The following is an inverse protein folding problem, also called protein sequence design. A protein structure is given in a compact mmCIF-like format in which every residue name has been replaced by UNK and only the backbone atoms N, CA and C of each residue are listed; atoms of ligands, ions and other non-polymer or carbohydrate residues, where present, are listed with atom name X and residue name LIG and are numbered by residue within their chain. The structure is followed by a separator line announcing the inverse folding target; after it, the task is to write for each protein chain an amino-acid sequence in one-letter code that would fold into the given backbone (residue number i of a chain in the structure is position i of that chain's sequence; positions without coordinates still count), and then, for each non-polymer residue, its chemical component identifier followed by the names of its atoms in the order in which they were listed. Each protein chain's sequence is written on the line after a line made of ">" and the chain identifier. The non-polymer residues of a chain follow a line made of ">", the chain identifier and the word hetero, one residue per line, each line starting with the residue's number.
data_IF_370085582338
#
_entry.id   IF_370085582338
#
_cell.length_a   1.000
_cell.length_b   1.000
_cell.length_c   1.000
_cell.angle_alpha   90.00
_cell.angle_beta   90.00
_cell.angle_gamma   90.00
#
_symmetry.space_group_name_H-M   'P 1'
#
loop_
_entity.id
_entity.type
_entity.pdbx_description
1 polymer ?
#
# COMPACT_ATOMS: atom_id res chain seq x y z
N UNK A 1 -7.25 -28.08 -14.26
CA UNK A 1 -7.59 -27.79 -12.62
C UNK A 1 -8.56 -26.70 -12.24
N UNK A 2 -9.14 -27.01 -11.45
CA UNK A 2 -10.53 -25.88 -11.02
C UNK A 2 -9.41 -24.91 -9.59
N UNK A 3 -9.04 -23.72 -10.42
CA UNK A 3 -8.48 -23.04 -9.35
C UNK A 3 -9.16 -21.78 -8.91
N UNK A 4 -9.31 -21.22 -7.73
CA UNK A 4 -10.41 -20.24 -7.50
C UNK A 4 -9.74 -19.00 -6.94
N UNK A 5 -10.32 -17.95 -6.54
CA UNK A 5 -9.65 -16.34 -5.81
C UNK A 5 -10.62 -15.94 -4.95
N UNK A 6 -10.53 -15.91 -3.33
CA UNK A 6 -11.55 -14.94 -2.92
C UNK A 6 -10.45 -13.94 -2.05
N UNK A 7 -11.53 -12.91 -2.43
CA UNK A 7 -10.72 -11.46 -1.32
C UNK A 7 -11.86 -11.29 -0.08
N UNK A 8 -10.70 -10.76 0.77
CA UNK A 8 -11.71 -9.99 1.85
C UNK A 8 -11.23 -8.32 1.58
N UNK A 9 -11.18 -7.72 3.00
CA UNK A 9 -10.75 -6.26 3.11
C UNK A 9 -9.74 -6.42 2.84
N UNK A 10 -8.65 -7.73 3.70
CA UNK A 10 -7.28 -7.88 4.18
C UNK A 10 -6.80 -8.81 2.86
N UNK A 11 -7.58 -9.24 2.48
CA UNK A 11 -6.44 -10.48 2.09
C UNK A 11 -6.94 -11.29 0.57
N UNK A 12 -6.41 -11.04 -0.01
CA UNK A 12 -6.49 -12.02 -1.28
C UNK A 12 -6.03 -13.81 -1.14
N UNK A 13 -6.84 -14.72 -1.17
CA UNK A 13 -6.12 -15.94 -1.13
C UNK A 13 -6.63 -16.64 -2.33
N UNK A 14 -5.48 -17.44 -2.91
CA UNK A 14 -5.74 -18.26 -4.01
C UNK A 14 -5.99 -19.22 -3.72
N UNK A 15 -6.70 -20.09 -4.27
CA UNK A 15 -7.30 -22.03 -4.38
C UNK A 15 -6.70 -22.42 -5.32
N UNK A 16 -6.22 -23.94 -4.92
CA UNK A 16 -6.27 -24.52 -5.76
C UNK A 16 -7.30 -25.91 -5.64
N UNK A 17 -8.22 -25.98 -6.29
CA UNK A 17 -9.38 -27.13 -5.97
C UNK A 17 -9.66 -26.46 -4.17
N UNK A 18 -9.37 -27.18 -3.50
CA UNK A 18 -10.67 -26.16 -2.04
C UNK A 18 -9.26 -26.43 -0.99
N UNK A 19 -7.84 -25.90 -1.33
CA UNK A 19 -6.50 -26.25 -0.75
C UNK A 19 -6.49 -24.11 -0.95
N UNK A 20 -6.44 -23.57 -0.09
CA UNK A 20 -5.62 -22.36 0.05
C UNK A 20 -4.22 -22.38 -0.53
N UNK A 21 -3.76 -21.76 -1.66
CA UNK A 21 -1.86 -22.03 -1.86
C UNK A 21 -1.19 -20.84 -1.55
N UNK A 22 -1.71 -19.68 -2.01
CA UNK A 22 -1.11 -18.58 -1.30
C UNK A 22 -2.46 -17.59 -1.06
N UNK A 23 -1.50 -16.63 -0.15
CA UNK A 23 -2.08 -15.62 0.77
C UNK A 23 -1.69 -14.27 0.86
N UNK A 24 -1.81 -13.27 -0.17
CA UNK A 24 -1.45 -12.08 -0.62
C UNK A 24 -2.03 -11.11 0.30
N UNK A 25 -1.37 -10.35 1.34
CA UNK A 25 -2.04 -9.44 1.82
C UNK A 25 -2.07 -8.22 1.36
N UNK A 26 -3.58 -7.60 0.49
CA UNK A 26 -4.25 -6.61 0.11
C UNK A 26 -2.87 -5.45 0.32
N UNK A 27 -2.62 -4.89 1.09
CA UNK A 27 -1.63 -3.56 1.08
C UNK A 27 -0.39 -3.86 0.92
N UNK A 28 -0.21 -5.51 0.65
CA UNK A 28 0.97 -5.42 -0.36
C UNK A 28 1.48 -5.37 -1.76
N UNK A 29 -0.14 -5.38 -1.93
CA UNK A 29 -0.09 -5.19 -3.59
C UNK A 29 0.22 -3.94 -4.24
N UNK A 30 0.88 -4.16 -5.30
CA UNK A 30 1.92 -2.91 -5.55
C UNK A 30 1.11 -2.15 -6.77
N UNK A 31 1.08 -3.39 -7.50
CA UNK A 31 0.58 -2.94 -8.95
C UNK A 31 -0.44 -4.47 -9.49
N UNK A 32 -1.19 -3.51 -9.96
CA UNK A 32 -2.01 -5.03 -10.74
C UNK A 32 -2.50 -4.41 -12.42
N UNK A 33 -1.86 -5.31 -13.18
CA UNK A 33 -1.65 -4.81 -14.23
C UNK A 33 -3.05 -6.21 -15.02
N UNK A 34 -3.32 -5.27 -16.69
CA UNK A 34 -4.28 -6.45 -17.47
C UNK A 34 -3.55 -6.99 -18.37
N UNK A 35 -3.74 -8.70 -18.46
CA UNK A 35 -2.62 -8.85 -19.49
C UNK A 35 -3.62 -9.25 -21.27
N UNK A 36 -4.62 -9.65 -20.67
CA UNK A 36 -5.77 -9.50 -22.12
C UNK A 36 -7.31 -10.02 -20.96
N UNK A 37 -8.39 -9.96 -21.49
CA UNK A 37 -9.79 -10.08 -21.25
C UNK A 37 -10.14 -11.47 -20.38
N UNK A 38 -9.39 -12.29 -20.25
CA UNK A 38 -8.93 -13.16 -19.02
C UNK A 38 -7.88 -13.66 -18.65
N UNK A 39 -6.91 -12.50 -18.20
CA UNK A 39 -6.01 -12.88 -17.37
C UNK A 39 -5.58 -11.06 -16.69
N UNK A 40 -4.79 -11.55 -15.64
CA UNK A 40 -4.07 -10.30 -14.88
C UNK A 40 -2.74 -10.69 -14.23
N UNK A 41 -1.61 -9.85 -14.33
CA UNK A 41 -0.82 -10.05 -13.05
C UNK A 41 -0.84 -8.66 -12.13
N UNK A 42 -0.32 -9.56 -11.10
CA UNK A 42 -0.67 -8.57 -9.51
C UNK A 42 0.77 -8.91 -9.39
N UNK A 43 1.57 -7.79 -8.61
CA UNK A 43 2.35 -7.17 -8.27
C UNK A 43 2.63 -7.11 -7.17
N UNK A 44 3.31 -7.92 -6.29
CA UNK A 44 2.84 -7.61 -4.41
C UNK A 44 4.59 -8.24 -3.78
N UNK A 45 4.71 -7.34 -2.42
CA UNK A 45 5.27 -7.52 -2.31
C UNK A 45 5.63 -8.69 -0.93
N UNK A 46 6.27 -9.72 -0.93
CA UNK A 46 6.65 -10.72 -0.44
C UNK A 46 7.48 -10.83 1.12
N UNK A 47 7.36 -11.55 1.96
CA UNK A 47 8.08 -11.85 3.10
C UNK A 47 9.83 -12.06 2.83
N UNK A 48 9.60 -12.77 1.53
CA UNK A 48 10.95 -12.92 1.15
C UNK A 48 11.08 -12.05 0.00
N UNK A 49 12.18 -11.37 -0.09
CA UNK A 49 12.84 -10.14 -0.49
C UNK A 49 12.82 -9.98 -2.35
N UNK A 50 12.24 -10.77 -2.97
CA UNK A 50 12.09 -11.18 -4.54
C UNK A 50 10.32 -10.60 -4.59
N UNK A 51 10.31 -9.41 -5.72
CA UNK A 51 9.27 -8.87 -6.61
C UNK A 51 8.43 -10.04 -7.07
N UNK A 52 7.69 -11.25 -6.09
CA UNK A 52 6.92 -12.20 -6.71
C UNK A 52 5.35 -11.21 -7.65
N UNK A 53 5.32 -12.25 -8.41
CA UNK A 53 3.77 -11.94 -9.61
C UNK A 53 3.37 -12.98 -9.36
N UNK A 54 1.82 -12.82 -9.06
CA UNK A 54 1.03 -13.88 -9.45
C UNK A 54 0.14 -13.36 -10.99
N UNK A 55 0.42 -14.21 -11.53
CA UNK A 55 -0.93 -14.57 -12.80
C UNK A 55 -2.14 -15.26 -12.68
N UNK A 56 -3.38 -14.25 -12.80
CA UNK A 56 -4.78 -15.08 -12.70
C UNK A 56 -5.06 -15.03 -14.17
N UNK A 57 -5.78 -15.74 -14.71
CA UNK A 57 -6.46 -16.38 -15.91
C UNK A 57 -8.13 -17.27 -15.02
N UNK A 58 -8.55 -16.72 -15.91
CA UNK A 58 -10.35 -16.99 -15.36
C UNK A 58 -11.27 -16.22 -16.55
N UNK A 59 -12.83 -16.63 -16.15
CA UNK A 59 -13.67 -15.98 -16.69
C UNK A 59 -13.81 -14.55 -17.34
N UNK A 60 -13.55 -13.83 -18.28
CA UNK A 60 -13.73 -12.57 -17.93
C UNK A 60 -14.47 -11.92 -16.93
N UNK A 61 -15.57 -12.27 -17.12
CA UNK A 61 -16.46 -11.39 -15.89
C UNK A 61 -16.04 -11.81 -15.13
N UNK A 62 -15.07 -12.65 -13.78
CA UNK A 62 -14.56 -12.66 -12.54
C UNK A 62 -13.02 -12.47 -12.70
N UNK A 63 -12.30 -12.01 -13.97
CA UNK A 63 -11.37 -11.53 -13.84
C UNK A 63 -11.32 -10.04 -13.76
N UNK A 64 -12.60 -9.50 -14.66
CA UNK A 64 -12.96 -8.03 -14.48
C UNK A 64 -13.48 -6.94 -13.33
N UNK A 65 -14.13 -8.08 -12.49
CA UNK A 65 -14.46 -7.42 -11.11
C UNK A 65 -13.51 -7.78 -10.08
N UNK A 66 -12.44 -8.86 -10.13
CA UNK A 66 -10.99 -8.43 -10.18
C UNK A 66 -10.30 -7.73 -9.79
N UNK A 67 -9.95 -7.34 -10.91
CA UNK A 67 -9.05 -6.50 -11.62
C UNK A 67 -10.16 -4.86 -11.29
N UNK A 68 -11.20 -4.41 -11.22
CA UNK A 68 -11.67 -3.47 -11.26
C UNK A 68 -11.49 -2.89 -9.38
N UNK A 69 -11.78 -3.93 -8.61
CA UNK A 69 -11.15 -4.38 -7.15
C UNK A 69 -10.18 -3.85 -6.97
N UNK A 70 -9.31 -4.58 -7.50
CA UNK A 70 -7.58 -4.58 -6.90
C UNK A 70 -7.28 -3.30 -7.55
N UNK A 71 -7.74 -2.90 -8.53
CA UNK A 71 -7.37 -1.46 -9.11
C UNK A 71 -7.76 -0.24 -8.06
N UNK A 72 -8.57 0.00 -8.31
CA UNK A 72 -9.41 0.65 -7.29
C UNK A 72 -8.67 0.61 -5.59
N UNK A 73 -8.18 0.00 -5.11
CA UNK A 73 -7.46 -0.55 -4.06
C UNK A 73 -6.18 0.30 -4.15
N UNK A 74 -5.40 -0.47 -5.64
CA UNK A 74 -4.37 0.63 -5.38
C UNK A 74 -4.11 1.84 -6.38
N UNK A 75 -5.25 2.39 -6.66
CA UNK A 75 -5.34 3.75 -7.07
C UNK A 75 -5.61 4.44 -5.47
N UNK A 76 -6.51 4.40 -4.84
CA UNK A 76 -6.88 4.61 -3.63
C UNK A 76 -5.63 4.81 -2.65
N UNK A 77 -4.73 5.08 -2.03
CA UNK A 77 -4.05 5.43 -1.19
C UNK A 77 -4.01 5.10 0.33
N UNK A 78 -5.42 5.93 0.53
CA UNK A 78 -6.49 6.26 1.49
C UNK A 78 -6.74 4.40 2.21
N UNK A 79 -6.61 3.45 1.69
CA UNK A 79 -6.76 2.07 1.85
C UNK A 79 -5.41 1.49 2.36
N UNK A 80 -4.42 1.93 2.11
CA UNK A 80 -3.31 1.27 2.64
C UNK A 80 -2.26 1.84 3.73
N UNK A 81 -2.62 3.23 3.70
CA UNK A 81 -1.64 3.63 5.18
C UNK A 81 -3.16 4.38 5.77
N UNK A 82 -3.14 4.09 7.66
CA UNK A 82 -4.39 4.41 7.90
C UNK A 82 -3.01 6.19 8.34
N UNK A 83 -4.00 7.56 8.39
CA UNK A 83 -3.30 8.64 8.29
C UNK A 83 -2.32 8.77 10.11
N UNK A 84 -2.89 7.87 11.44
CA UNK A 84 -1.92 7.81 12.06
C UNK A 84 -0.88 6.76 12.29
N UNK A 85 -0.37 6.50 11.68
CA UNK A 85 0.81 5.00 11.51
C UNK A 85 2.18 6.16 11.31
N UNK A 86 2.61 5.51 11.64
CA UNK A 86 4.32 6.23 11.89
C UNK A 86 4.44 5.93 10.53
N UNK A 87 4.27 4.86 9.67
CA UNK A 87 4.92 5.36 8.29
C UNK A 87 4.28 6.33 7.28
N UNK A 88 2.67 7.05 7.81
CA UNK A 88 2.10 8.44 7.24
C UNK A 88 2.58 9.17 7.95
N UNK A 89 3.42 9.17 9.33
CA UNK A 89 3.73 10.38 9.84
C UNK A 89 5.10 10.90 9.39
N UNK A 90 6.23 9.64 9.27
CA UNK A 90 7.46 9.10 8.47
C UNK A 90 7.49 10.36 7.02
N UNK A 91 6.61 9.89 6.10
CA UNK A 91 6.16 10.28 4.90
C UNK A 91 5.72 11.53 5.08
N UNK A 92 5.17 12.13 5.54
CA UNK A 92 4.81 13.66 6.17
C UNK A 92 5.94 14.52 6.04
N UNK A 93 7.15 13.54 7.02
CA UNK A 93 8.16 14.88 7.15
C UNK A 93 9.21 14.38 6.42
N UNK A 94 9.59 13.36 5.70
CA UNK A 94 10.06 13.25 4.54
C UNK A 94 9.55 14.40 3.25
N UNK A 95 8.13 14.52 2.99
CA UNK A 95 7.85 15.24 2.15
C UNK A 95 7.81 17.13 2.83
N UNK A 96 8.41 17.08 4.00
CA UNK A 96 8.88 18.45 4.77
C UNK A 96 10.34 18.48 4.44
N UNK A 97 10.74 17.45 4.15
CA UNK A 97 12.46 17.78 3.53
C UNK A 97 13.60 17.19 4.35
N UNK A 98 12.73 16.64 5.73
CA UNK A 98 13.55 16.19 7.19
C UNK A 98 14.31 14.96 6.70
N UNK A 99 15.84 14.59 7.52
CA UNK A 99 16.07 13.23 7.19
C UNK A 99 16.53 12.48 8.38
N UNK A 100 16.58 11.21 8.33
CA UNK A 100 16.00 9.63 9.01
C UNK A 100 16.77 10.27 10.78
N UNK A 101 17.36 11.14 10.68
CA UNK A 101 18.06 11.39 12.06
C UNK A 101 17.01 12.35 12.73
N UNK A 102 16.70 13.53 11.66
CA UNK A 102 15.60 14.36 12.65
C UNK A 102 14.05 13.97 12.41
N UNK A 103 13.85 13.11 11.71
CA UNK A 103 12.80 12.45 12.01
C UNK A 103 12.44 11.85 12.91
N UNK A 104 13.10 10.82 13.23
CA UNK A 104 13.45 9.95 14.47
C UNK A 104 13.27 11.00 15.60
N UNK A 105 14.15 11.78 15.69
CA UNK A 105 14.15 13.05 16.75
C UNK A 105 12.70 13.42 17.19
N UNK A 106 11.87 14.30 15.72
CA UNK A 106 10.59 15.07 16.46
C UNK A 106 9.71 13.73 16.28
N UNK A 107 10.04 12.59 16.29
CA UNK A 107 8.43 11.49 16.48
C UNK A 107 9.29 11.23 17.56
N UNK A 108 10.06 10.97 18.62
CA UNK A 108 10.70 10.57 19.65
C UNK A 108 10.31 8.93 19.55
N UNK A 109 11.24 8.51 18.54
CA UNK A 109 11.51 7.03 17.91
C UNK A 109 12.31 6.44 17.48
N UNK A 110 13.24 5.72 17.87
CA UNK A 110 14.46 5.37 17.21
C UNK A 110 14.51 5.09 15.52
N UNK A 111 15.83 5.51 15.03
CA UNK A 111 16.29 5.70 13.67
C UNK A 111 16.20 4.51 13.45
N UNK A 112 16.10 3.22 14.14
CA UNK A 112 16.05 2.21 13.31
C UNK A 112 14.08 1.92 12.79
N UNK A 113 13.36 2.13 13.79
CA UNK A 113 11.85 2.54 13.21
C UNK A 113 11.66 3.44 12.30
N UNK A 114 12.22 4.53 11.91
CA UNK A 114 12.08 5.62 11.52
C UNK A 114 12.36 4.66 9.63
N UNK A 115 13.64 4.05 9.75
CA UNK A 115 14.47 3.18 8.63
C UNK A 115 13.43 2.18 8.28
N UNK A 116 12.65 1.39 9.30
CA UNK A 116 12.05 0.37 8.85
C UNK A 116 10.85 1.09 8.41
N UNK A 117 10.39 2.08 8.55
CA UNK A 117 8.98 2.91 7.91
C UNK A 117 9.14 2.98 6.34
N UNK A 118 10.28 3.85 6.39
CA UNK A 118 10.67 4.23 5.38
C UNK A 118 11.12 3.05 4.27
N UNK A 119 11.72 1.92 4.63
CA UNK A 119 11.63 0.53 3.83
C UNK A 119 10.17 0.22 3.63
N UNK A 120 8.71 0.71 4.08
CA UNK A 120 7.99 -0.13 3.94
C UNK A 120 7.26 1.00 3.05
N UNK A 121 7.60 2.72 2.79
CA UNK A 121 6.94 3.27 2.45
C UNK A 121 7.65 3.26 0.64
N UNK A 122 9.06 2.95 0.60
CA UNK A 122 9.32 2.32 -0.49
C UNK A 122 8.90 1.11 -0.92
N UNK A 123 8.35 0.23 -0.24
CA UNK A 123 7.89 -1.07 -0.97
C UNK A 123 6.59 -0.82 -1.12
N UNK A 124 5.30 0.17 -0.76
CA UNK A 124 4.49 0.48 -1.02
C UNK A 124 4.49 1.19 -2.23
N UNK A 125 5.18 2.03 -2.47
CA UNK A 125 5.35 2.51 -3.71
C UNK A 125 5.31 3.77 -3.97
N UNK A 126 5.34 4.55 -2.06
CA UNK A 126 4.69 6.15 -1.99
C UNK A 126 6.43 6.64 -1.87
N UNK A 127 7.28 6.37 -1.71
CA UNK A 127 8.37 6.59 -2.10
C UNK A 127 9.63 5.78 -3.11
N UNK A 128 10.50 6.46 -3.86
CA UNK A 128 11.72 5.76 -4.34
C UNK A 128 13.24 5.36 -3.71
N UNK A 129 13.90 4.83 -4.28
CA UNK A 129 15.14 4.27 -3.52
C UNK A 129 16.31 5.38 -3.44
N UNK A 130 15.89 6.93 -3.43
CA UNK A 130 16.44 8.13 -3.45
C UNK A 130 15.77 8.82 -2.14
N UNK A 131 14.30 8.09 -1.31
CA UNK A 131 13.45 8.32 -1.13
C UNK A 131 12.85 9.84 -0.95
N UNK A 132 12.87 9.93 -2.34
CA UNK A 132 11.60 11.14 -3.30
C UNK A 132 10.32 10.53 -3.36
N UNK A 133 9.92 11.07 -3.12
CA UNK A 133 8.04 10.99 -3.35
C UNK A 133 7.47 10.02 -4.42
N UNK A 134 7.16 9.58 -5.14
CA UNK A 134 5.52 8.98 -6.02
C UNK A 134 5.11 9.73 -6.66
N UNK A 135 4.19 10.10 -7.05
CA UNK A 135 2.89 9.89 -7.64
C UNK A 135 1.61 9.91 -7.35
N UNK A 136 2.30 8.67 -6.61
CA UNK A 136 0.89 8.25 -5.21
C UNK A 136 1.80 8.59 -4.04
N UNK A 137 2.54 8.94 -3.67
CA UNK A 137 3.16 9.74 -2.48
C UNK A 137 2.87 10.94 -2.08
N UNK A 138 2.88 11.99 -3.15
CA UNK A 138 2.59 13.37 -3.56
C UNK A 138 0.85 13.22 -3.29
N UNK A 139 0.05 12.57 -3.85
CA UNK A 139 -1.97 12.54 -3.70
C UNK A 139 -1.59 11.90 -2.17
N UNK A 140 -0.86 11.16 -1.57
CA UNK A 140 -1.34 10.84 -0.26
C UNK A 140 -1.15 11.93 0.81
N UNK A 141 0.00 12.52 0.37
CA UNK A 141 0.34 13.44 1.21
C UNK A 141 0.12 14.73 1.32
N UNK A 142 -1.06 15.06 0.16
CA UNK A 142 -2.01 15.87 -0.07
C UNK A 142 -2.96 15.16 0.99
N UNK A 143 -3.83 14.27 0.43
CA UNK A 143 -4.70 13.80 1.45
C UNK A 143 -4.57 13.88 2.79
N UNK A 144 -3.06 13.94 3.11
CA UNK A 144 -3.06 13.60 4.59
C UNK A 144 -3.06 15.65 5.27
N UNK A 145 -2.99 16.15 4.74
CA UNK A 145 -2.90 17.43 4.33
C UNK A 145 -4.16 18.26 4.26
N UNK A 146 -5.26 17.78 3.71
CA UNK A 146 -6.48 17.94 3.87
C UNK A 146 -6.98 18.03 4.49
N UNK A 147 -7.06 16.58 5.16
CA UNK A 147 -7.82 15.85 6.18
C UNK A 147 -7.05 16.53 7.82
N UNK A 148 -6.14 17.23 7.55
CA UNK A 148 -5.76 18.25 8.86
C UNK A 148 -6.74 19.25 9.22
N UNK A 149 -7.95 19.54 8.46
CA UNK A 149 -8.68 20.50 9.05
C UNK A 149 -9.88 19.99 10.04
N UNK A 150 -10.29 18.67 9.79
CA UNK A 150 -11.16 18.09 11.15
C UNK A 150 -10.15 17.28 12.19
N UNK A 151 -8.88 17.47 12.45
CA UNK A 151 -8.50 17.25 13.87
C UNK A 151 -7.74 18.61 14.49
N UNK A 152 -7.83 19.70 13.95
CA UNK A 152 -7.38 20.79 14.74
C UNK A 152 -8.22 21.76 15.10
N UNK A 153 -9.59 21.75 14.95
CA UNK A 153 -10.46 22.87 16.11
C UNK A 153 -11.08 22.07 17.22
N UNK A 154 -10.46 21.87 18.33
CA UNK A 154 -10.74 21.45 19.51
C UNK A 154 -9.34 22.05 20.59
N UNK A 155 -9.03 22.62 20.73
CA UNK A 155 -7.80 23.31 21.00
C UNK A 155 -7.82 24.72 21.25
N UNK A 156 -8.98 25.24 21.78
CA UNK A 156 -8.92 26.58 21.75
C UNK A 156 -10.64 26.96 22.12
N UNK A 157 -10.85 27.06 23.73
CA UNK A 157 -11.29 27.78 24.67
C UNK A 157 -10.76 28.05 25.87
N UNK A 158 -10.28 29.21 26.01
CA UNK A 158 -10.25 30.30 26.92
C UNK A 158 -10.32 29.82 28.58
#
# INVERSE_FOLDING_TARGET
>A
MVGGVTSDSRQLTIYIRNSPVKKVDIASILSVKRLDKHSISIYYLSDRVENDIILLAGPACAVNKLYSLLKDYVENPEDKLKPHTLEAKVLRLLHAGLGIGEISYVLGVGQEAVKEAVRRLIELGFIDSQMKLTEAGEKYVAYLMSHKEEAGESAGFS
#
